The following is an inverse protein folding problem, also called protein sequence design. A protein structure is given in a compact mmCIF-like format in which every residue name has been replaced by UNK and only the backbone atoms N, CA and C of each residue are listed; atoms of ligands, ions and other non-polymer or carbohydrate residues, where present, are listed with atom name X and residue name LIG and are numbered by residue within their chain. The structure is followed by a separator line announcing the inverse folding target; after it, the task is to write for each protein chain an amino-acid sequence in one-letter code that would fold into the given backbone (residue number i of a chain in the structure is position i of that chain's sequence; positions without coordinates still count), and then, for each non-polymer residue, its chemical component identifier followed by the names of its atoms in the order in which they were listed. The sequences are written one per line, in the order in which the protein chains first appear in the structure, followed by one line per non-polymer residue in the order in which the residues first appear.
data_IF_339712169219
#
_entry.id   IF_339712169219
#
_cell.length_a   1.000
_cell.length_b   1.000
_cell.length_c   1.000
_cell.angle_alpha   90.00
_cell.angle_beta   90.00
_cell.angle_gamma   90.00
#
_symmetry.space_group_name_H-M   'P 1'
#
loop_
_entity.id
_entity.type
_entity.pdbx_description
1 polymer ?
#
# COMPACT_ATOMS: atom_id res chain seq x y z
N UNK A 1 1.92 9.47 12.49
CA UNK A 1 2.60 9.33 10.80
C UNK A 1 1.31 9.91 9.91
N UNK A 2 2.01 10.85 9.28
CA UNK A 2 0.73 11.79 8.28
C UNK A 2 1.37 11.34 6.91
N UNK A 3 0.31 10.97 6.20
CA UNK A 3 0.03 10.53 4.56
C UNK A 3 -0.74 11.79 4.10
N UNK A 4 0.61 12.35 2.97
CA UNK A 4 -0.28 13.40 2.24
C UNK A 4 -1.03 12.85 1.55
N UNK A 5 -2.43 13.67 1.17
CA UNK A 5 -3.57 13.29 0.59
C UNK A 5 -3.13 13.74 -1.05
N UNK A 6 -2.30 14.61 -1.22
CA UNK A 6 -1.74 14.87 -2.34
C UNK A 6 -1.14 13.73 -2.91
N UNK A 7 -0.03 12.88 -2.07
CA UNK A 7 0.11 11.45 -3.02
C UNK A 7 -0.31 10.45 -3.41
N UNK A 8 -1.49 10.79 -2.26
CA UNK A 8 -2.62 9.58 -2.58
C UNK A 8 -3.34 9.63 -3.89
N UNK A 9 -3.44 11.27 -3.97
CA UNK A 9 -4.64 11.48 -5.46
C UNK A 9 -3.86 11.29 -6.67
N UNK A 10 -2.57 11.51 -6.72
CA UNK A 10 -1.84 11.66 -7.61
C UNK A 10 -1.35 10.08 -8.37
N UNK A 11 -2.04 9.11 -7.54
CA UNK A 11 -1.62 7.82 -8.51
C UNK A 11 -2.78 7.54 -9.96
N UNK A 12 -1.83 8.36 -10.81
CA UNK A 12 -2.71 8.39 -11.31
C UNK A 12 -3.26 7.94 -13.05
N UNK A 13 -3.38 6.74 -12.64
CA UNK A 13 -4.43 5.74 -13.34
C UNK A 13 -5.62 5.15 -12.95
N UNK A 14 -5.77 5.02 -11.71
CA UNK A 14 -7.23 4.96 -10.76
C UNK A 14 -6.54 4.70 -9.28
N UNK A 15 -7.35 5.70 -9.17
CA UNK A 15 -6.97 5.81 -7.35
C UNK A 15 -8.22 4.24 -6.65
N UNK A 16 -9.10 2.95 -6.88
CA UNK A 16 -9.42 2.24 -6.58
C UNK A 16 -8.79 1.26 -6.95
N UNK A 17 -7.65 0.92 -8.20
CA UNK A 17 -6.60 0.28 -8.44
C UNK A 17 -6.26 0.11 -7.60
N UNK A 18 -5.08 1.53 -6.97
CA UNK A 18 -4.08 1.82 -6.02
C UNK A 18 -5.04 1.36 -4.82
N UNK A 19 -5.72 1.38 -4.28
CA UNK A 19 -6.80 1.33 -3.10
C UNK A 19 -6.72 -0.74 -2.74
N UNK A 20 -7.09 -1.22 -4.01
CA UNK A 20 -7.15 -2.28 -3.89
C UNK A 20 -5.82 -2.99 -3.98
N UNK A 21 -4.79 -2.74 -4.47
CA UNK A 21 -3.61 -3.04 -4.58
C UNK A 21 -3.02 -3.11 -2.85
N UNK A 22 -2.74 -1.48 -2.24
CA UNK A 22 -2.64 -1.70 -0.78
C UNK A 22 -3.57 -2.77 -0.03
N UNK A 23 -4.35 -2.76 -0.45
CA UNK A 23 -5.46 -3.79 0.73
C UNK A 23 -4.73 -5.16 0.48
N UNK A 24 -4.68 -5.83 -0.70
CA UNK A 24 -4.35 -6.99 -0.89
C UNK A 24 -2.59 -7.20 -0.60
N UNK A 25 -1.68 -6.31 -0.25
CA UNK A 25 -0.33 -5.72 0.49
C UNK A 25 -0.57 -5.87 1.80
N UNK A 26 -1.79 -5.16 2.55
CA UNK A 26 -2.11 -5.47 4.07
C UNK A 26 -2.65 -6.86 4.36
N UNK A 27 -3.06 -7.90 3.59
CA UNK A 27 -3.44 -9.04 3.83
C UNK A 27 -1.89 -9.97 4.10
N UNK A 28 -1.07 -9.39 3.37
CA UNK A 28 0.27 -10.33 2.92
C UNK A 28 1.10 -9.51 4.02
N UNK A 29 0.75 -8.96 4.67
CA UNK A 29 2.07 -8.17 5.75
C UNK A 29 2.87 -9.30 6.50
N UNK A 30 2.32 -10.23 6.62
CA UNK A 30 3.12 -11.33 7.61
C UNK A 30 4.41 -11.44 6.58
N UNK A 31 4.32 -11.37 4.96
CA UNK A 31 5.38 -11.47 4.29
C UNK A 31 5.78 -10.19 3.64
N UNK A 32 5.86 -9.08 4.59
CA UNK A 32 6.72 -8.49 4.23
C UNK A 32 8.14 -8.16 5.02
N UNK A 33 9.38 -8.13 4.44
CA UNK A 33 10.44 -8.10 5.47
C UNK A 33 10.47 -7.29 6.12
N UNK A 34 10.59 -6.10 5.91
CA UNK A 34 10.51 -5.03 6.35
C UNK A 34 9.65 -4.51 7.48
N UNK A 35 8.64 -5.38 7.57
CA UNK A 35 7.61 -4.50 8.53
C UNK A 35 8.10 -4.34 9.97
N UNK A 36 7.59 -3.23 10.67
CA UNK A 36 7.40 -3.08 12.14
C UNK A 36 6.86 -3.99 12.56
N UNK A 37 6.96 -5.35 13.28
CA UNK A 37 6.74 -6.26 14.31
C UNK A 37 6.31 -5.86 15.16
N UNK A 38 6.85 -5.00 16.32
CA UNK A 38 6.84 -4.25 16.82
C UNK A 38 5.45 -3.62 17.28
N UNK A 39 4.21 -4.08 18.05
CA UNK A 39 3.18 -3.67 18.59
C UNK A 39 2.64 -2.98 17.66
N UNK A 40 2.04 -3.08 16.75
CA UNK A 40 1.60 -1.77 15.78
C UNK A 40 0.52 -2.42 14.58
N UNK A 41 -0.25 -3.53 15.37
CA UNK A 41 -1.72 -4.09 14.71
C UNK A 41 -2.25 -3.39 14.26
N UNK A 42 -2.54 -2.31 15.37
CA UNK A 42 -3.26 -1.08 15.10
C UNK A 42 -3.11 -0.13 13.77
N UNK A 43 -1.82 -0.42 13.36
CA UNK A 43 -1.80 1.22 12.43
C UNK A 43 -1.29 -0.06 11.51
N UNK A 44 -1.43 -1.40 10.75
CA UNK A 44 -1.16 -2.28 9.67
C UNK A 44 -1.51 -1.48 7.93
N UNK A 45 -2.48 -0.81 7.87
CA UNK A 45 -3.27 -0.15 6.87
C UNK A 45 -1.83 1.26 6.65
N UNK A 46 -2.43 2.24 7.83
CA UNK A 46 -1.23 3.22 7.31
C UNK A 46 0.36 2.64 7.44
N UNK A 47 0.48 1.96 7.96
CA UNK A 47 2.39 1.39 7.68
C UNK A 47 2.50 0.91 6.24
N UNK A 48 1.81 0.16 5.36
CA UNK A 48 1.56 -0.88 4.56
C UNK A 48 1.29 0.59 3.37
N UNK A 49 0.78 1.68 3.26
CA UNK A 49 0.16 2.17 2.80
C UNK A 49 1.59 3.92 2.51
N UNK A 50 2.13 3.95 3.72
CA UNK A 50 3.42 4.44 3.34
C UNK A 50 4.57 3.72 3.13
N UNK A 51 4.66 2.48 3.51
CA UNK A 51 5.90 1.89 2.75
C UNK A 51 5.64 1.43 1.08
N UNK A 52 4.26 1.51 0.53
CA UNK A 52 4.18 1.90 -1.20
C UNK A 52 4.08 2.55 -1.44
N UNK A 53 4.01 3.77 -0.87
CA UNK A 53 4.50 5.61 -1.48
C UNK A 53 5.41 6.03 -1.53
N UNK A 54 6.64 5.20 0.11
CA UNK A 54 7.93 5.36 -0.13
C UNK A 54 8.51 4.69 -0.84
N UNK A 55 7.87 3.88 -1.98
CA UNK A 55 8.37 2.83 -2.79
C UNK A 55 9.07 1.44 -2.50
N UNK A 56 9.23 1.05 -1.28
CA UNK A 56 9.61 0.07 -0.11
C UNK A 56 8.36 -1.42 -0.72
N UNK A 57 7.35 -0.77 -1.68
CA UNK A 57 6.58 -1.72 -1.74
C UNK A 57 6.46 -1.58 -3.20
N UNK A 58 6.22 -1.99 -4.28
CA UNK A 58 6.72 -1.95 -5.67
C UNK A 58 5.30 -2.62 -5.89
N UNK A 59 4.15 -1.38 -6.70
CA UNK A 59 2.63 -2.39 -7.20
C UNK A 59 3.02 -2.35 -8.79
N UNK A 60 3.19 -3.37 -9.19
CA UNK A 60 3.33 -3.94 -10.48
C UNK A 60 1.92 -3.91 -11.31
N UNK A 61 1.48 -2.79 -12.03
CA UNK A 61 -0.26 -3.10 -12.67
C UNK A 61 -0.03 -3.81 -14.19
N UNK A 62 -0.66 -4.91 -14.38
CA UNK A 62 -0.65 -5.34 -15.24
C UNK A 62 -2.53 -5.27 -15.89
N UNK A 63 -2.51 -4.76 -17.01
CA UNK A 63 -4.05 -4.51 -17.61
C UNK A 63 -5.13 -5.71 -17.37
N UNK A 64 -4.30 -7.00 -17.23
CA UNK A 64 -5.46 -8.05 -16.75
C UNK A 64 -6.42 -7.91 -15.45
N UNK A 65 -6.22 -6.91 -14.59
CA UNK A 65 -6.51 -6.80 -13.36
C UNK A 65 -7.87 -6.28 -13.25
N UNK A 66 -8.41 -5.93 -14.71
CA UNK A 66 -9.72 -5.11 -15.38
C UNK A 66 -10.85 -6.28 -15.45
N UNK A 67 -10.84 -7.34 -15.57
CA UNK A 67 -11.90 -8.68 -15.68
C UNK A 67 -12.09 -9.00 -14.38
#
# INVERSE_FOLDING_TARGET
MIIPLDKLMTYDKNKYVFTKAVMKAVDKVGNIQNYPEKNLNWKVVPHVLKMVLDGEIKFIYEEKDIE
#
